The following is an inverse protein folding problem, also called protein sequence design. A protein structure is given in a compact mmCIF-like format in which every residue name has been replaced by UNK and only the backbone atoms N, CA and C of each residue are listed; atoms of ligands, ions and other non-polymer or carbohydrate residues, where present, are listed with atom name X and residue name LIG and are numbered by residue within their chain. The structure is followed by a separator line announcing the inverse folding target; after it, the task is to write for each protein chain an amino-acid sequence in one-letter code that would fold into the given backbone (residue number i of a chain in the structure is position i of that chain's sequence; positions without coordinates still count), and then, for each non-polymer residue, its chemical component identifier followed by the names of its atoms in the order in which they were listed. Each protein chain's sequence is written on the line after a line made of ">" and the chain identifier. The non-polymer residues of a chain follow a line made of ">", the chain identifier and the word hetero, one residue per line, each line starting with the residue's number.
data_IF_192362360340
#
_entry.id   IF_192362360340
#
_cell.length_a   1.000
_cell.length_b   1.000
_cell.length_c   1.000
_cell.angle_alpha   90.00
_cell.angle_beta   90.00
_cell.angle_gamma   90.00
#
_symmetry.space_group_name_H-M   'P 1'
#
loop_
_entity.id
_entity.type
_entity.pdbx_description
1 polymer ?
#
# COMPACT_ATOMS: atom_id res chain seq x y z
N UNK A 1 -22.86 25.70 -11.30
CA UNK A 1 -21.24 25.51 -11.47
C UNK A 1 -21.05 24.37 -10.33
N UNK A 2 -21.10 23.13 -10.93
CA UNK A 2 -20.26 22.30 -9.74
C UNK A 2 -19.25 21.67 -10.55
N UNK A 3 -18.07 21.93 -9.65
CA UNK A 3 -16.78 21.74 -9.90
C UNK A 3 -16.54 20.55 -8.72
N UNK A 4 -16.57 19.22 -9.24
CA UNK A 4 -15.13 18.46 -9.27
C UNK A 4 -15.47 17.14 -9.99
N UNK A 5 -15.58 17.38 -11.38
CA UNK A 5 -15.07 16.16 -12.11
C UNK A 5 -13.76 15.10 -11.17
N UNK A 6 -14.33 13.70 -11.16
CA UNK A 6 -13.83 12.32 -10.77
C UNK A 6 -12.91 12.46 -12.07
N UNK A 7 -11.49 13.00 -11.93
CA UNK A 7 -10.98 13.18 -13.01
C UNK A 7 -9.77 11.85 -12.76
N UNK A 8 -10.17 11.06 -12.97
CA UNK A 8 -8.70 9.91 -13.79
C UNK A 8 -7.79 9.10 -13.69
N UNK A 9 -8.33 8.06 -12.40
CA UNK A 9 -7.72 7.09 -12.27
C UNK A 9 -6.96 6.65 -13.43
N UNK A 10 -6.12 7.29 -14.49
CA UNK A 10 -5.58 6.36 -15.51
C UNK A 10 -4.45 5.94 -15.23
N UNK A 11 -4.20 4.81 -15.11
CA UNK A 11 -2.68 4.29 -14.56
C UNK A 11 -2.95 2.85 -14.88
N UNK A 12 -2.69 2.57 -16.76
CA UNK A 12 -2.65 1.04 -17.44
C UNK A 12 -1.24 0.73 -16.74
N UNK A 13 -2.00 0.28 -15.25
CA UNK A 13 -0.40 -1.04 -15.17
C UNK A 13 -0.35 -2.21 -16.09
N UNK A 14 0.14 -2.54 -16.88
CA UNK A 14 -0.20 -3.51 -17.93
C UNK A 14 0.62 -4.73 -17.15
N UNK A 15 0.36 -6.30 -17.19
CA UNK A 15 0.43 -7.49 -16.45
C UNK A 15 1.98 -7.28 -17.17
N UNK A 16 2.75 -7.65 -17.02
CA UNK A 16 4.35 -7.92 -17.20
C UNK A 16 4.35 -9.29 -16.52
N UNK A 17 4.30 -10.22 -17.32
CA UNK A 17 4.71 -11.67 -16.57
C UNK A 17 6.26 -11.53 -17.05
N UNK A 18 6.97 -11.71 -15.73
CA UNK A 18 8.00 -12.66 -16.08
C UNK A 18 8.68 -13.02 -15.15
N UNK A 19 8.71 -14.75 -14.92
CA UNK A 19 9.55 -15.43 -14.85
C UNK A 19 10.87 -15.26 -14.60
N UNK A 20 11.37 -14.47 -13.97
CA UNK A 20 12.87 -14.20 -13.73
C UNK A 20 13.10 -14.18 -12.15
N UNK A 21 14.14 -14.60 -12.31
CA UNK A 21 14.90 -15.08 -10.31
C UNK A 21 14.59 -13.99 -9.68
N UNK A 22 13.50 -13.83 -8.53
CA UNK A 22 12.83 -13.01 -7.21
C UNK A 22 13.97 -11.53 -7.56
N UNK A 23 13.68 -11.31 -8.00
CA UNK A 23 14.09 -9.71 -7.48
C UNK A 23 12.89 -8.64 -7.10
N UNK A 24 12.95 -8.20 -5.76
CA UNK A 24 11.96 -7.15 -4.84
C UNK A 24 11.52 -6.43 -6.10
N UNK A 25 10.77 -6.53 -6.68
CA UNK A 25 9.43 -5.17 -7.50
C UNK A 25 8.94 -4.18 -6.37
N UNK A 26 9.15 -3.31 -5.84
CA UNK A 26 8.89 -2.09 -4.81
C UNK A 26 7.38 -2.07 -5.24
N UNK A 27 7.55 -0.96 -6.53
CA UNK A 27 6.51 -0.77 -7.05
C UNK A 27 5.03 -1.67 -7.14
N UNK A 28 5.37 -2.97 -7.37
CA UNK A 28 4.39 -4.12 -7.57
C UNK A 28 4.43 -4.35 -6.06
N UNK A 29 5.04 -4.82 -5.21
CA UNK A 29 4.77 -4.26 -3.83
C UNK A 29 3.98 -3.70 -3.09
N UNK A 30 4.74 -2.48 -3.48
CA UNK A 30 3.63 -0.71 -2.78
C UNK A 30 1.75 -0.80 -3.79
N UNK A 31 1.95 -1.45 -4.59
CA UNK A 31 0.45 -1.29 -5.13
C UNK A 31 -0.35 -2.62 -4.76
N UNK A 32 0.40 -4.03 -4.25
CA UNK A 32 -0.05 -4.67 -3.69
C UNK A 32 -0.80 -4.50 -2.33
N UNK A 33 0.19 -3.83 -1.47
CA UNK A 33 0.08 -3.26 0.17
C UNK A 33 -1.09 -2.71 0.19
N UNK A 34 -1.42 -1.16 -0.69
CA UNK A 34 -2.26 -0.56 -0.65
C UNK A 34 -3.66 -1.22 -1.10
N UNK A 35 -3.79 -1.77 -1.89
CA UNK A 35 -4.78 -2.56 -2.34
C UNK A 35 -5.55 -3.27 -1.06
N UNK A 36 -4.48 -4.22 -0.58
CA UNK A 36 -4.73 -4.88 0.80
C UNK A 36 -4.97 -3.65 1.67
N UNK A 37 -4.28 -2.46 1.67
CA UNK A 37 -5.42 -1.68 3.05
C UNK A 37 -6.57 -1.35 2.63
N UNK A 38 -6.56 -0.63 1.48
CA UNK A 38 -8.30 -0.40 0.87
C UNK A 38 -8.91 -1.36 1.23
N UNK A 39 -8.63 -2.69 1.46
CA UNK A 39 -9.89 -3.83 1.68
C UNK A 39 -9.91 -4.55 2.46
N UNK A 40 -9.17 -3.04 3.68
CA UNK A 40 -9.38 -3.57 5.78
C UNK A 40 -8.32 -4.46 5.78
N UNK A 41 -7.68 -4.85 5.43
CA UNK A 41 -6.62 -6.16 5.15
C UNK A 41 -5.35 -5.04 5.92
N UNK A 42 -5.36 -4.82 6.92
CA UNK A 42 -4.35 -4.17 7.80
C UNK A 42 -3.04 -5.05 7.80
N UNK A 43 -3.11 -6.13 8.06
CA UNK A 43 -2.22 -7.18 8.66
C UNK A 43 -1.07 -7.23 7.61
N UNK A 44 -1.92 -7.50 6.71
CA UNK A 44 -0.60 -7.91 5.48
C UNK A 44 -0.38 -7.02 4.94
N UNK A 45 -1.07 -5.33 4.70
CA UNK A 45 -0.47 -4.57 3.96
C UNK A 45 0.94 -4.13 4.69
N UNK A 46 0.83 -3.96 6.31
CA UNK A 46 1.54 -3.73 6.92
C UNK A 46 2.75 -4.82 6.90
N UNK A 47 2.49 -5.21 6.50
CA UNK A 47 3.67 -6.75 6.52
C UNK A 47 4.46 -6.49 4.79
N UNK A 48 3.93 -6.08 3.55
CA UNK A 48 4.31 -5.49 2.70
C UNK A 48 4.96 -4.26 2.82
N UNK A 49 4.32 -3.18 3.00
CA UNK A 49 4.95 -2.29 3.84
C UNK A 49 6.24 -2.37 4.56
N UNK A 50 6.27 -3.10 5.60
CA UNK A 50 7.64 -3.42 6.19
C UNK A 50 8.65 -3.84 5.40
N UNK A 51 8.23 -4.73 4.46
CA UNK A 51 8.90 -5.83 3.36
C UNK A 51 9.85 -4.35 2.36
N UNK A 52 9.09 -3.51 1.74
CA UNK A 52 9.54 -2.78 1.21
C UNK A 52 10.43 -1.90 1.79
N UNK A 53 10.23 -1.15 3.47
CA UNK A 53 11.08 -0.92 3.81
C UNK A 53 12.89 -1.67 4.50
N UNK A 54 12.11 -2.80 4.72
CA UNK A 54 13.97 -4.05 4.36
C UNK A 54 14.61 -3.41 3.63
N UNK A 55 14.11 -3.58 2.35
CA UNK A 55 14.49 -3.18 1.06
C UNK A 55 15.04 -2.34 0.42
N UNK A 56 14.41 -0.80 0.90
CA UNK A 56 14.45 0.56 0.73
C UNK A 56 14.50 1.27 1.98
N UNK A 57 15.01 1.34 2.46
CA UNK A 57 14.68 1.88 4.69
C UNK A 57 14.34 3.70 4.37
N UNK A 58 14.75 4.20 2.97
CA UNK A 58 14.00 5.49 3.26
C UNK A 58 12.67 5.62 1.87
N UNK A 59 12.07 4.32 1.94
CA UNK A 59 11.05 4.57 1.11
C UNK A 59 9.76 5.31 1.39
N UNK A 60 9.94 6.66 1.17
CA UNK A 60 8.42 7.59 1.67
C UNK A 60 7.24 7.20 1.95
N UNK A 61 7.03 6.64 0.72
CA UNK A 61 5.41 6.04 0.53
C UNK A 61 5.00 4.81 1.86
N UNK A 62 6.12 4.08 1.85
CA UNK A 62 6.21 2.80 2.72
C UNK A 62 6.12 3.23 4.25
N UNK A 63 6.83 4.11 4.71
CA UNK A 63 7.09 4.83 5.96
C UNK A 63 5.80 6.00 6.11
N UNK A 64 5.47 6.85 5.23
CA UNK A 64 4.27 7.13 5.20
C UNK A 64 2.63 6.10 5.69
N UNK A 65 2.41 5.27 5.01
CA UNK A 65 1.63 4.46 4.93
C UNK A 65 1.50 3.48 6.00
N UNK A 66 2.67 2.95 6.46
CA UNK A 66 2.65 1.48 7.78
C UNK A 66 2.66 3.01 8.84
N UNK A 67 2.60 4.02 9.15
CA UNK A 67 2.44 4.82 10.29
C UNK A 67 1.24 5.58 10.45
N UNK A 68 0.63 5.67 8.80
CA UNK A 68 -1.19 5.51 8.75
C UNK A 68 -2.08 4.10 9.16
N UNK A 69 -1.37 3.03 9.00
CA UNK A 69 -2.26 1.94 9.40
C UNK A 69 -1.71 1.91 11.06
N UNK A 70 -0.62 2.26 11.43
CA UNK A 70 -0.65 2.06 13.06
C UNK A 70 -1.87 2.65 13.61
N UNK A 71 -2.45 3.91 12.85
CA UNK A 71 -3.21 4.86 13.94
C UNK A 71 -4.38 4.28 13.40
N UNK A 72 -4.70 3.54 12.21
CA UNK A 72 -6.30 2.72 11.58
C UNK A 72 -6.20 1.86 12.73
N UNK A 73 -4.88 0.86 12.91
CA UNK A 73 -5.58 0.03 14.16
C UNK A 73 -5.22 0.48 15.83
N UNK A 74 -4.88 1.38 16.07
CA UNK A 74 -5.57 2.13 17.32
C UNK A 74 -6.72 2.14 17.42
N UNK A 75 -7.35 3.15 16.54
CA UNK A 75 -8.93 3.46 16.13
C UNK A 75 -9.75 2.31 16.42
N UNK A 76 -9.49 1.15 15.37
CA UNK A 76 -9.75 -0.36 15.58
C UNK A 76 -10.45 -0.94 17.14
N UNK A 77 -8.69 -0.77 17.62
CA UNK A 77 -9.06 -1.64 19.00
C UNK A 77 -9.67 -0.49 19.89
N UNK A 78 -9.49 0.16 19.98
CA UNK A 78 -10.20 1.55 20.66
C UNK A 78 -11.85 1.13 20.52
N UNK A 79 -12.75 1.13 19.23
CA UNK A 79 -13.60 0.53 18.96
C UNK A 79 -14.56 -0.33 19.72
N UNK A 80 -13.66 -1.65 19.40
CA UNK A 80 -14.07 -2.95 20.26
C UNK A 80 -14.20 -2.97 21.35
N UNK A 81 -14.20 -2.12 22.22
CA UNK A 81 -14.24 -1.86 23.71
C UNK A 81 -14.83 -0.87 24.75
#
# INVERSE_FOLDING_TARGET
>A
MSRHKQKKLRNKSKPKGSDAPKRVDIPSLLQEAVTLHQSGRLDEADALYLHILQVDPQHTDALHLSGLIMQQRGDLQAAVN
#
